data_IF_523109613299
#
_entry.id   IF_523109613299
#
_cell.length_a   1.000
_cell.length_b   1.000
_cell.length_c   1.000
_cell.angle_alpha   90.00
_cell.angle_beta   90.00
_cell.angle_gamma   90.00
#
_symmetry.space_group_name_H-M   'P 1'
#
loop_
_entity.id
_entity.type
_entity.pdbx_description
1 polymer ?
#
# COMPACT_ATOMS: atom_id res chain seq x y z
N UNK A 1 1.98 -14.94 -18.89
CA UNK A 1 1.46 -14.16 -17.44
C UNK A 1 2.34 -13.11 -16.87
N UNK A 2 2.67 -11.94 -17.59
CA UNK A 2 3.52 -11.42 -17.22
C UNK A 2 3.44 -11.12 -15.77
N UNK A 3 4.90 -11.63 -14.80
CA UNK A 3 5.15 -11.60 -13.98
C UNK A 3 6.22 -10.22 -13.26
N UNK A 4 5.11 -8.92 -12.97
CA UNK A 4 5.76 -7.81 -12.72
C UNK A 4 6.13 -8.13 -11.71
N UNK A 5 7.26 -8.96 -10.79
CA UNK A 5 7.50 -9.02 -9.47
C UNK A 5 7.85 -8.13 -9.09
N UNK A 6 8.85 -7.13 -10.07
CA UNK A 6 9.44 -5.52 -9.51
C UNK A 6 8.78 -3.93 -8.82
N UNK A 7 7.57 -4.58 -9.31
CA UNK A 7 6.58 -3.30 -8.71
C UNK A 7 5.84 -3.71 -7.60
N UNK A 8 5.56 -4.57 -7.65
CA UNK A 8 5.28 -4.85 -5.87
C UNK A 8 6.33 -4.84 -5.04
N UNK A 9 7.61 -5.15 -5.02
CA UNK A 9 8.72 -4.96 -4.22
C UNK A 9 8.60 -3.33 -4.04
N UNK A 10 8.78 -2.61 -4.86
CA UNK A 10 8.88 -1.61 -4.47
C UNK A 10 7.61 -0.58 -3.85
N UNK A 11 6.89 -1.24 -3.74
CA UNK A 11 5.23 -1.34 -3.17
C UNK A 11 5.32 -1.63 -1.65
N UNK A 12 5.95 -2.52 -1.47
CA UNK A 12 6.29 -3.26 0.05
C UNK A 12 6.57 -2.26 0.99
N UNK A 13 7.74 -1.44 1.03
CA UNK A 13 7.73 -0.48 2.14
C UNK A 13 6.79 0.66 2.00
N UNK A 14 6.17 1.06 1.43
CA UNK A 14 4.57 2.13 1.19
C UNK A 14 3.70 1.06 1.94
N UNK A 15 3.27 -0.23 1.86
CA UNK A 15 2.46 -1.20 2.29
C UNK A 15 2.82 -1.32 3.67
N UNK A 16 3.51 -1.45 4.17
CA UNK A 16 4.30 -2.57 5.95
C UNK A 16 3.95 -1.09 6.53
N UNK A 17 4.48 0.47 6.15
CA UNK A 17 4.09 1.79 6.30
C UNK A 17 2.86 1.89 6.99
N UNK A 18 2.06 2.09 6.16
CA UNK A 18 0.24 2.11 5.91
C UNK A 18 -0.06 1.29 6.99
N UNK A 19 0.26 -0.24 7.07
CA UNK A 19 -0.31 -1.14 7.96
C UNK A 19 -0.03 -0.83 9.57
N UNK A 20 0.94 -0.63 8.93
CA UNK A 20 2.02 0.12 10.75
C UNK A 20 1.15 0.78 11.15
N UNK A 21 0.99 2.33 10.32
CA UNK A 21 -0.10 3.38 10.61
C UNK A 21 -1.26 2.96 10.79
N UNK A 22 -1.97 2.02 10.55
CA UNK A 22 -2.99 1.56 11.04
C UNK A 22 -3.49 0.38 11.90
N UNK A 23 -2.29 0.34 12.43
CA UNK A 23 -1.90 -0.94 13.07
C UNK A 23 -2.63 -2.64 12.73
N UNK A 24 -3.08 -2.18 11.43
CA UNK A 24 -2.98 -3.67 10.87
C UNK A 24 -2.13 -4.80 10.18
N UNK A 25 -1.86 -6.04 11.11
CA UNK A 25 -0.83 -7.07 10.58
C UNK A 25 -0.98 -7.60 9.49
N UNK A 26 -0.84 -7.34 8.14
CA UNK A 26 -0.36 -8.33 7.27
C UNK A 26 0.85 -9.38 7.23
N UNK A 27 0.72 -10.12 8.51
CA UNK A 27 0.68 -11.44 8.33
C UNK A 27 0.42 -11.95 7.18
N UNK A 28 1.28 -13.00 6.99
CA UNK A 28 0.99 -14.37 5.53
C UNK A 28 0.22 -15.71 6.47
N UNK A 29 -1.17 -15.08 6.63
CA UNK A 29 -2.60 -15.92 6.90
C UNK A 29 -3.09 -15.11 8.15
N UNK A 30 -3.27 -13.99 8.32
CA UNK A 30 -4.25 -13.15 9.06
C UNK A 30 -5.36 -13.32 8.06
N UNK A 31 -6.72 -13.68 8.85
CA UNK A 31 -7.82 -13.07 8.72
C UNK A 31 -8.40 -11.74 8.25
N UNK A 32 -7.73 -10.96 7.30
CA UNK A 32 -8.01 -9.47 7.10
C UNK A 32 -9.59 -9.14 6.69
N UNK A 33 -10.07 -8.72 7.13
CA UNK A 33 -11.33 -7.96 6.69
C UNK A 33 -11.35 -7.58 5.21
N UNK A 34 -12.32 -7.25 4.42
CA UNK A 34 -12.09 -6.91 3.20
C UNK A 34 -12.32 -5.31 3.25
N UNK A 35 -12.64 -4.91 4.22
CA UNK A 35 -12.58 -3.59 4.82
C UNK A 35 -10.67 -3.25 4.92
N UNK A 36 -10.41 -3.88 6.02
CA UNK A 36 -8.98 -3.45 6.07
C UNK A 36 -7.77 -3.75 4.84
N UNK A 37 -7.77 -5.05 4.03
CA UNK A 37 -7.51 -4.90 2.90
C UNK A 37 -7.80 -3.58 2.26
N UNK A 38 -8.99 -3.26 1.85
CA UNK A 38 -9.52 -2.07 1.34
C UNK A 38 -8.79 -0.75 1.88
N UNK A 39 -8.95 -0.40 2.56
CA UNK A 39 -8.50 0.56 3.68
C UNK A 39 -6.71 0.56 3.54
N UNK A 40 -6.36 -0.50 3.53
CA UNK A 40 -4.51 -0.41 3.09
C UNK A 40 -4.71 0.03 1.42
N UNK A 41 -5.16 -1.20 0.77
CA UNK A 41 -4.87 -0.62 -0.63
C UNK A 41 -5.70 0.92 -0.99
N UNK A 42 -6.63 1.34 -0.64
CA UNK A 42 -6.70 3.04 -0.87
C UNK A 42 -5.96 4.15 -0.18
N UNK A 43 -5.02 3.88 0.55
CA UNK A 43 -4.07 4.71 1.76
C UNK A 43 -3.04 4.92 0.18
N UNK A 44 -2.67 3.46 -0.04
CA UNK A 44 -1.39 3.47 -0.43
C UNK A 44 -1.59 3.86 -2.17
N UNK A 45 -3.15 4.12 -2.59
CA UNK A 45 -3.20 5.27 -3.24
C UNK A 45 -3.13 6.30 -3.45
N UNK A 46 -3.72 6.68 -2.11
CA UNK A 46 -3.51 8.14 -1.83
C UNK A 46 -2.34 8.72 -1.88
N UNK A 47 -1.38 7.95 -1.13
CA UNK A 47 -0.03 8.07 -1.06
C UNK A 47 0.92 8.58 -2.26
N UNK A 48 0.61 7.15 -3.11
CA UNK A 48 1.02 7.61 -4.16
C UNK A 48 0.86 8.81 -5.10
N UNK A 49 -0.46 8.96 -5.01
CA UNK A 49 -1.07 10.10 -6.07
C UNK A 49 -0.63 11.27 -5.18
N UNK A 50 -0.64 11.64 -3.54
CA UNK A 50 0.10 12.96 -2.49
C UNK A 50 1.19 12.90 -3.48
N UNK A 51 1.73 12.12 -3.63
CA UNK A 51 3.93 11.95 -3.72
C UNK A 51 3.38 12.74 -4.96
N UNK A 52 2.88 12.27 -6.14
CA UNK A 52 3.14 12.70 -7.58
C UNK A 52 2.41 14.19 -7.87
N UNK A 53 1.48 14.46 -6.93
CA UNK A 53 0.99 16.00 -6.82
C UNK A 53 1.16 17.17 -5.95
N UNK A 54 2.30 16.23 -4.87
CA UNK A 54 3.31 17.35 -4.28
C UNK A 54 4.56 17.92 -5.45
N UNK A 55 5.07 16.46 -6.32
CA UNK A 55 5.95 16.54 -7.29
C UNK A 55 6.15 17.76 -8.29
N UNK A 56 4.21 17.41 -8.79
CA UNK A 56 3.97 18.03 -9.63
C UNK A 56 3.86 19.45 -9.72
N UNK A 57 3.62 20.16 -8.05
CA UNK A 57 3.33 21.61 -7.37
C UNK A 57 4.62 22.21 -7.95
N UNK A 58 5.48 21.83 -8.59
CA UNK A 58 7.01 22.65 -8.66
C UNK A 58 6.79 23.33 -10.04
#
# INVERSE_FOLDING_TARGET
>A
MAKNKSSKKALEPLKNQIAGSLGINLSDGANLTTAQTGKVGGQMVKQIINSYSTGMKG
#
